data_IF_814427819496
#
_entry.id   IF_814427819496
#
_cell.length_a   1.000
_cell.length_b   1.000
_cell.length_c   1.000
_cell.angle_alpha   90.00
_cell.angle_beta   90.00
_cell.angle_gamma   90.00
#
_symmetry.space_group_name_H-M   'P 1'
#
loop_
_entity.id
_entity.type
_entity.pdbx_description
1 polymer ?
#
# COMPACT_ATOMS: atom_id res chain seq x y z
N UNK A 1 15.50 32.58 -18.74
CA UNK A 1 15.88 31.24 -18.07
C UNK A 1 15.93 32.44 -16.96
N UNK A 2 15.10 32.66 -16.08
CA UNK A 2 14.72 32.98 -14.83
C UNK A 2 16.30 32.46 -14.20
N UNK A 3 16.79 33.78 -13.83
CA UNK A 3 18.19 33.82 -12.63
C UNK A 3 17.84 33.69 -11.58
N UNK A 4 17.87 32.46 -10.65
CA UNK A 4 17.72 32.08 -9.56
C UNK A 4 18.20 33.20 -8.50
N UNK A 5 17.33 33.51 -7.33
CA UNK A 5 17.69 34.54 -6.74
C UNK A 5 18.81 33.92 -5.69
N UNK A 6 19.57 35.04 -5.25
CA UNK A 6 20.42 34.57 -4.13
C UNK A 6 20.36 34.09 -3.15
N UNK A 7 19.25 34.44 -2.39
CA UNK A 7 19.02 33.03 -1.37
C UNK A 7 19.03 31.75 -1.54
N UNK A 8 18.65 31.26 -2.96
CA UNK A 8 18.26 30.07 -3.66
C UNK A 8 19.60 29.53 -4.28
N UNK A 9 20.52 30.21 -4.30
CA UNK A 9 22.19 29.82 -4.66
C UNK A 9 22.24 29.79 -3.34
N UNK A 10 22.57 30.36 -2.24
CA UNK A 10 22.80 29.83 -0.84
C UNK A 10 22.65 29.04 -0.22
N UNK A 11 21.10 28.57 -0.24
CA UNK A 11 20.65 27.52 0.01
C UNK A 11 20.90 26.55 -0.64
N UNK A 12 21.19 26.20 -2.04
CA UNK A 12 21.65 25.06 -2.79
C UNK A 12 23.07 24.64 -2.47
N UNK A 13 23.70 25.36 -2.19
CA UNK A 13 24.87 25.40 -2.01
C UNK A 13 25.45 24.93 -0.38
N UNK A 14 24.96 25.46 0.58
CA UNK A 14 24.90 24.66 1.75
C UNK A 14 24.12 23.43 1.95
N UNK A 15 22.70 23.41 1.04
CA UNK A 15 21.95 21.92 0.81
C UNK A 15 23.27 20.82 0.24
N UNK A 16 24.13 21.15 -0.72
CA UNK A 16 25.08 20.13 -0.95
C UNK A 16 25.72 19.65 -0.21
N UNK A 17 26.54 21.01 0.55
CA UNK A 17 27.26 20.47 1.57
C UNK A 17 26.61 19.95 3.01
N UNK A 18 25.71 20.26 3.43
CA UNK A 18 25.03 19.05 3.67
C UNK A 18 24.60 18.08 3.40
N UNK A 19 24.69 17.80 2.39
CA UNK A 19 24.11 16.40 1.82
C UNK A 19 25.10 15.20 2.08
N UNK A 20 26.41 15.89 1.41
CA UNK A 20 27.41 15.41 1.64
C UNK A 20 27.92 14.71 3.12
N UNK A 21 27.63 15.15 4.40
CA UNK A 21 27.76 15.16 5.80
C UNK A 21 26.73 14.19 5.68
N UNK A 22 25.46 13.85 5.50
CA UNK A 22 24.68 13.11 5.77
C UNK A 22 24.79 11.73 4.47
N UNK A 23 25.72 11.40 3.54
CA UNK A 23 26.02 10.64 3.20
C UNK A 23 27.23 9.80 4.05
N UNK A 24 27.99 10.44 4.14
CA UNK A 24 29.60 10.07 5.00
C UNK A 24 28.81 9.44 6.30
N UNK A 25 27.68 9.83 7.16
CA UNK A 25 27.02 9.40 7.95
C UNK A 25 26.16 7.87 7.80
N UNK A 26 25.50 7.79 6.61
CA UNK A 26 25.04 7.04 6.04
C UNK A 26 26.01 5.61 5.73
N UNK A 27 26.94 6.11 5.16
CA UNK A 27 28.14 5.10 5.09
C UNK A 27 28.79 4.37 6.32
N UNK A 28 29.19 5.56 7.19
CA UNK A 28 29.51 5.61 8.66
C UNK A 28 28.43 4.22 9.62
N UNK A 29 27.55 4.80 9.28
CA UNK A 29 26.47 3.37 10.32
C UNK A 29 26.49 2.36 9.22
N UNK A 30 26.33 2.34 8.01
CA UNK A 30 26.94 1.22 7.66
C UNK A 30 28.19 0.34 7.84
N UNK A 31 28.98 0.93 7.69
CA UNK A 31 29.97 0.12 8.30
C UNK A 31 30.29 0.02 9.55
N UNK A 32 29.55 0.23 10.62
CA UNK A 32 29.07 -0.03 11.82
C UNK A 32 28.28 -0.65 12.62
N UNK A 33 27.09 -0.77 10.99
CA UNK A 33 25.95 -1.95 11.56
C UNK A 33 25.78 -2.88 12.57
N UNK A 34 26.45 -3.86 12.22
CA UNK A 34 27.01 -5.25 13.31
C UNK A 34 27.21 -4.68 14.91
N UNK A 35 27.71 -3.35 15.14
CA UNK A 35 27.87 -2.95 16.56
C UNK A 35 26.63 -2.38 17.43
N UNK A 36 25.61 -2.25 16.31
CA UNK A 36 24.08 -2.01 16.53
C UNK A 36 23.43 -3.28 16.94
N UNK A 37 22.46 -2.83 18.10
CA UNK A 37 21.53 -4.06 18.79
C UNK A 37 20.41 -4.07 17.81
N UNK A 38 20.21 -5.12 16.93
CA UNK A 38 18.76 -5.41 15.89
C UNK A 38 18.11 -5.43 16.13
N UNK A 39 17.68 -5.42 17.89
CA UNK A 39 16.21 -4.85 18.63
C UNK A 39 16.56 -3.32 19.03
N UNK A 40 15.59 -2.40 19.02
CA UNK A 40 15.70 -1.31 19.68
C UNK A 40 14.98 -1.32 21.12
N UNK A 41 15.54 -1.14 21.60
CA UNK A 41 15.40 -0.73 23.33
C UNK A 41 14.07 0.64 23.59
N UNK A 42 14.08 1.19 22.46
CA UNK A 42 13.22 2.11 22.75
C UNK A 42 11.91 2.96 23.34
N UNK A 43 11.43 3.30 23.81
CA UNK A 43 10.15 3.54 24.42
C UNK A 43 9.06 4.06 23.06
N UNK A 44 7.83 3.94 22.86
CA UNK A 44 6.69 3.87 21.92
C UNK A 44 6.54 5.75 21.96
N UNK A 45 6.70 6.78 20.81
CA UNK A 45 6.20 7.59 20.53
C UNK A 45 7.57 8.56 20.24
N UNK A 46 8.62 8.54 20.33
CA UNK A 46 10.09 9.20 20.32
C UNK A 46 9.90 10.19 18.92
N UNK A 47 9.86 9.51 17.97
CA UNK A 47 9.87 10.10 16.57
C UNK A 47 8.78 11.24 16.23
N UNK A 48 7.97 11.46 16.59
CA UNK A 48 6.29 11.74 16.15
C UNK A 48 6.51 13.31 15.61
N UNK A 49 7.66 13.90 15.51
CA UNK A 49 7.83 15.46 15.54
C UNK A 49 8.55 15.68 14.11
N UNK A 50 8.83 14.98 13.08
CA UNK A 50 9.71 15.91 12.08
C UNK A 50 10.06 15.62 10.90
N UNK A 51 8.57 14.96 10.23
CA UNK A 51 8.47 15.01 8.60
C UNK A 51 7.37 15.70 7.34
N UNK A 52 7.87 16.15 6.21
CA UNK A 52 6.97 16.99 5.42
C UNK A 52 7.20 16.13 4.46
N UNK A 53 6.28 16.06 3.42
CA UNK A 53 5.97 15.37 2.17
C UNK A 53 5.48 16.22 0.47
N UNK A 54 5.97 15.77 -0.04
CA UNK A 54 5.85 16.13 -1.40
C UNK A 54 6.34 15.46 -2.52
N UNK A 55 5.80 14.78 -3.64
CA UNK A 55 6.01 14.89 -5.18
C UNK A 55 5.46 14.05 -5.83
N UNK A 56 4.51 13.98 -6.75
CA UNK A 56 3.63 13.56 -7.01
C UNK A 56 3.84 13.59 -8.69
N UNK A 57 4.45 13.93 -9.06
CA UNK A 57 5.07 13.63 -11.14
C UNK A 57 5.42 12.23 -11.23
N UNK A 58 6.56 12.05 -10.18
CA UNK A 58 7.24 11.21 -10.75
C UNK A 58 6.89 10.19 -10.26
N UNK A 59 5.44 9.81 -9.30
CA UNK A 59 5.11 8.60 -9.05
C UNK A 59 4.34 7.74 -10.49
N UNK A 60 3.49 8.33 -11.46
CA UNK A 60 3.09 8.32 -12.68
C UNK A 60 3.75 7.33 -13.56
N UNK A 61 5.11 8.26 -13.50
CA UNK A 61 6.54 7.33 -14.54
C UNK A 61 6.91 5.77 -13.94
N UNK A 62 6.94 5.90 -12.26
CA UNK A 62 7.80 5.17 -11.74
C UNK A 62 6.78 3.36 -11.88
N UNK A 63 5.31 4.03 -11.65
CA UNK A 63 4.36 2.88 -11.67
C UNK A 63 4.33 2.13 -13.08
N UNK A 64 4.05 3.23 -13.95
CA UNK A 64 4.18 2.37 -15.61
C UNK A 64 5.86 1.19 -15.76
N UNK A 65 7.19 1.69 -15.43
CA UNK A 65 7.94 1.30 -15.25
C UNK A 65 8.16 0.04 -14.55
N UNK A 66 7.54 -0.28 -13.42
CA UNK A 66 7.32 -1.18 -12.36
C UNK A 66 6.05 -2.56 -13.14
N UNK A 67 5.13 -1.65 -13.65
CA UNK A 67 4.22 -2.36 -14.28
C UNK A 67 4.59 -3.32 -15.64
N UNK A 68 5.68 -2.41 -16.47
CA UNK A 68 6.10 -3.21 -17.36
C UNK A 68 7.16 -4.67 -16.77
N UNK A 69 7.94 -4.24 -15.82
CA UNK A 69 8.61 -4.77 -15.41
C UNK A 69 7.94 -6.44 -15.13
N UNK A 70 6.61 -6.18 -14.44
CA UNK A 70 5.96 -7.28 -13.66
C UNK A 70 5.25 -7.73 -14.59
N UNK A 71 5.36 -6.99 -15.96
CA UNK A 71 4.54 -7.93 -17.66
C UNK A 71 2.81 -8.28 -17.40
N UNK A 72 2.71 -6.67 -16.31
CA UNK A 72 1.36 -6.26 -16.03
C UNK A 72 0.57 -6.18 -17.66
N UNK A 73 -0.68 -6.34 -17.90
CA UNK A 73 -1.78 -5.87 -19.07
C UNK A 73 -0.91 -4.00 -18.84
N UNK A 74 -1.93 -3.72 -20.24
CA UNK A 74 -1.96 -2.11 -20.72
C UNK A 74 -2.84 -1.88 -19.77
N UNK A 75 -4.07 -2.41 -19.39
CA UNK A 75 -5.16 -1.93 -18.53
C UNK A 75 -4.63 -1.50 -16.85
N UNK A 76 -3.48 -1.84 -16.56
CA UNK A 76 -2.89 -1.35 -15.01
C UNK A 76 -1.95 -0.13 -15.67
N UNK A 77 -1.32 -0.09 -17.01
CA UNK A 77 -0.58 1.22 -16.89
C UNK A 77 -1.47 2.61 -17.25
N UNK A 78 -0.83 4.27 -16.93
CA UNK A 78 -1.36 5.24 -16.91
C UNK A 78 -1.24 5.46 -18.87
N UNK A 79 -0.01 5.17 -19.45
CA UNK A 79 0.05 5.02 -20.78
C UNK A 79 -1.22 4.01 -21.51
N UNK A 80 -1.85 3.15 -20.84
CA UNK A 80 -2.49 2.45 -21.62
C UNK A 80 -3.50 2.66 -22.64
N UNK A 81 -4.22 4.16 -22.10
CA UNK A 81 -5.56 5.16 -22.64
C UNK A 81 -6.91 4.26 -22.36
N UNK A 82 -6.56 3.42 -21.46
CA UNK A 82 -8.00 2.23 -20.76
C UNK A 82 -8.48 3.06 -19.36
N UNK A 83 -7.91 4.25 -18.92
CA UNK A 83 -8.12 3.96 -17.38
C UNK A 83 -7.73 3.61 -16.71
N UNK A 84 -6.76 3.24 -16.88
CA UNK A 84 -5.59 2.44 -15.73
C UNK A 84 -4.83 3.05 -14.88
N UNK A 85 -4.06 2.59 -14.05
CA UNK A 85 -3.16 3.49 -13.22
C UNK A 85 -2.58 2.90 -12.04
N UNK A 86 -1.78 3.19 -11.23
CA UNK A 86 -1.40 2.86 -9.95
C UNK A 86 -0.87 3.74 -8.84
N UNK A 87 -0.41 3.57 -7.51
CA UNK A 87 -0.60 4.58 -7.19
C UNK A 87 0.21 4.39 -5.52
N UNK A 88 1.63 4.79 -5.00
CA UNK A 88 2.59 4.51 -4.11
C UNK A 88 1.60 4.61 -3.09
N UNK A 89 1.00 3.80 -1.97
CA UNK A 89 0.56 3.71 -0.92
C UNK A 89 2.28 3.51 0.06
N UNK A 90 1.59 4.27 1.35
CA UNK A 90 2.75 3.90 2.24
C UNK A 90 3.06 2.41 3.02
N UNK A 91 1.42 2.05 2.99
CA UNK A 91 1.24 0.84 3.47
C UNK A 91 0.35 0.12 2.47
N UNK A 92 0.38 -1.83 2.92
CA UNK A 92 -0.75 -2.81 2.30
C UNK A 92 -2.17 -2.47 2.59
N UNK A 93 -1.98 -2.09 3.83
CA UNK A 93 -3.15 -1.70 4.68
C UNK A 93 -4.07 -0.39 4.66
N UNK A 94 -3.48 0.82 3.93
CA UNK A 94 -4.44 1.58 2.91
C UNK A 94 -4.70 0.67 1.93
N UNK A 95 -3.56 -0.11 0.85
CA UNK A 95 -4.39 -0.29 -0.66
C UNK A 95 -5.30 -1.58 -0.44
N UNK A 96 -5.54 -2.14 0.86
CA UNK A 96 -6.34 -3.05 1.36
C UNK A 96 -7.70 -2.07 1.56
N UNK A 97 -8.05 -1.37 2.07
CA UNK A 97 -8.73 -0.62 2.97
C UNK A 97 -9.73 0.64 1.34
N UNK A 98 -8.39 0.89 0.63
CA UNK A 98 -8.81 1.78 -0.34
C UNK A 98 -9.64 0.49 -1.45
N UNK A 99 -9.50 -0.29 -2.01
CA UNK A 99 -9.64 -1.53 -2.89
C UNK A 99 -11.40 -2.11 -1.93
N UNK A 100 -11.22 -2.12 -0.74
CA UNK A 100 -12.42 -2.93 -0.58
C UNK A 100 -13.50 -1.86 -0.31
N UNK A 101 -13.36 -0.15 0.13
CA UNK A 101 -14.35 0.69 0.20
C UNK A 101 -15.11 0.63 -1.68
N UNK A 102 -13.35 1.25 -2.44
CA UNK A 102 -14.40 0.93 -4.13
C UNK A 102 -14.90 0.14 -4.32
N UNK A 103 -14.60 -1.15 -3.86
CA UNK A 103 -15.59 -2.74 -4.36
C UNK A 103 -16.63 -2.13 -3.91
N UNK A 104 -16.97 -1.72 -2.34
CA UNK A 104 -17.93 -1.63 -1.78
C UNK A 104 -19.03 -0.51 -1.85
N UNK A 105 -18.48 0.92 -2.88
CA UNK A 105 -19.52 2.04 -3.28
C UNK A 105 -19.63 1.15 -4.30
N UNK A 106 -19.29 0.53 -5.27
CA UNK A 106 -19.87 -0.04 -6.79
C UNK A 106 -20.35 -1.09 -6.32
N UNK A 107 -20.53 -1.71 -5.50
CA UNK A 107 -21.94 -3.28 -5.20
C UNK A 107 -22.82 -2.29 -4.97
N UNK A 108 -22.79 -1.44 -3.81
CA UNK A 108 -23.90 -0.41 -3.18
C UNK A 108 -24.32 0.32 -4.10
N UNK A 109 -24.08 0.50 -5.16
CA UNK A 109 -24.51 1.37 -6.36
C UNK A 109 -25.33 0.69 -6.94
N UNK A 110 -24.88 -0.98 -7.50
CA UNK A 110 -25.82 -1.55 -8.18
C UNK A 110 -26.81 -2.21 -7.73
N UNK A 111 -27.26 -2.13 -6.00
CA UNK A 111 -28.06 -3.15 -5.65
C UNK A 111 -29.24 -1.72 -4.58
N UNK A 112 -28.40 -0.85 -4.93
CA UNK A 112 -29.43 0.56 -4.72
C UNK A 112 -29.79 0.88 -3.13
N UNK A 113 -28.51 0.37 -2.44
CA UNK A 113 -28.35 -0.10 -1.21
C UNK A 113 -27.34 1.22 -0.51
N UNK A 114 -27.56 1.19 1.22
CA UNK A 114 -26.60 2.29 1.54
C UNK A 114 -25.66 1.89 2.50
N UNK A 115 -26.04 0.57 2.80
CA UNK A 115 -25.64 -0.22 4.03
C UNK A 115 -25.06 -1.35 3.79
N UNK A 116 -23.27 -1.94 4.09
CA UNK A 116 -22.87 -2.72 3.65
C UNK A 116 -23.28 -3.91 4.41
N UNK A 117 -24.48 -4.12 4.92
CA UNK A 117 -25.08 -5.33 5.73
C UNK A 117 -25.57 -6.69 4.87
N UNK A 118 -25.34 -6.16 3.42
CA UNK A 118 -25.62 -7.59 2.81
C UNK A 118 -24.51 -8.33 1.91
N UNK A 119 -23.21 -7.13 2.17
CA UNK A 119 -22.00 -7.15 1.29
C UNK A 119 -21.44 -7.83 1.88
N UNK A 120 -20.80 -9.45 1.21
CA UNK A 120 -20.06 -10.12 1.84
C UNK A 120 -18.43 -10.25 1.34
N UNK A 121 -17.52 -10.58 2.18
CA UNK A 121 -16.10 -10.78 1.50
C UNK A 121 -15.55 -12.20 1.67
N UNK A 122 -14.95 -12.77 0.61
CA UNK A 122 -14.73 -13.89 0.98
C UNK A 122 -12.72 -13.77 0.64
N UNK A 123 -12.18 -14.72 1.93
CA UNK A 123 -10.62 -14.73 1.56
C UNK A 123 -10.34 -15.45 2.11
N UNK A 124 -8.69 -16.14 1.87
CA UNK A 124 -8.32 -17.43 2.86
C UNK A 124 -7.92 -17.14 4.13
N UNK A 125 -8.07 -18.18 4.73
CA UNK A 125 -7.64 -18.25 6.80
C UNK A 125 -6.50 -17.73 6.78
N UNK A 126 -5.23 -17.81 5.74
CA UNK A 126 -4.31 -17.92 5.90
C UNK A 126 -3.88 -16.21 5.11
N UNK A 127 -4.94 -15.21 5.17
CA UNK A 127 -5.09 -13.69 4.60
C UNK A 127 -4.20 -12.81 5.78
N UNK A 128 -3.49 -12.24 5.73
CA UNK A 128 -2.89 -10.81 6.72
C UNK A 128 -4.26 -10.57 7.47
N UNK A 129 -4.34 -10.40 8.72
CA UNK A 129 -4.95 -10.15 9.59
C UNK A 129 -5.83 -8.13 8.73
N UNK A 130 -4.92 -7.65 8.53
CA UNK A 130 -4.72 -6.74 7.66
C UNK A 130 -6.49 -6.71 6.82
N UNK A 131 -7.11 -7.79 6.13
CA UNK A 131 -7.94 -7.58 6.06
C UNK A 131 -9.27 -7.57 6.55
N UNK A 132 -9.71 -8.27 7.42
CA UNK A 132 -10.68 -8.04 8.26
C UNK A 132 -10.52 -6.97 9.17
N UNK A 133 -9.68 -6.55 9.65
CA UNK A 133 -9.21 -4.70 9.77
C UNK A 133 -9.58 -4.11 8.65
N UNK A 134 -9.47 -4.04 7.40
CA UNK A 134 -10.10 -3.18 6.44
C UNK A 134 -11.14 -3.22 6.35
N UNK A 135 -12.37 -4.60 6.23
CA UNK A 135 -13.59 -4.77 5.87
C UNK A 135 -14.16 -4.27 7.55
N UNK A 136 -13.60 -4.05 8.24
CA UNK A 136 -14.22 -3.75 9.55
C UNK A 136 -14.35 -1.98 9.78
N UNK A 137 -13.36 -1.33 8.84
CA UNK A 137 -13.25 -0.04 8.78
C UNK A 137 -14.13 0.55 7.62
N UNK A 138 -14.16 -0.19 6.54
CA UNK A 138 -14.99 -0.32 5.88
C UNK A 138 -16.43 -0.09 5.95
N UNK A 139 -16.68 -0.79 7.19
CA UNK A 139 -18.13 -0.98 7.65
C UNK A 139 -18.66 -2.24 7.05
N UNK A 140 -18.05 -3.20 6.31
CA UNK A 140 -18.82 -4.71 6.68
C UNK A 140 -19.35 -5.66 7.39
N UNK A 141 -20.06 -5.80 7.92
CA UNK A 141 -20.18 -6.69 9.14
C UNK A 141 -19.10 -7.90 9.44
N UNK A 142 -18.60 -8.13 10.97
CA UNK A 142 -18.05 -9.00 11.23
C UNK A 142 -18.44 -10.70 10.88
N UNK A 143 -20.03 -10.75 10.95
CA UNK A 143 -20.12 -12.05 9.90
C UNK A 143 -20.28 -11.97 8.89
N UNK A 144 -19.80 -10.95 7.97
CA UNK A 144 -19.93 -11.00 6.63
C UNK A 144 -18.22 -11.24 5.77
N UNK A 145 -17.54 -11.47 7.35
CA UNK A 145 -16.01 -11.35 6.36
C UNK A 145 -16.06 -12.80 6.55
N UNK A 146 -15.62 -13.81 5.09
CA UNK A 146 -15.64 -15.22 5.72
C UNK A 146 -14.13 -15.93 5.20
N UNK A 147 -13.42 -16.16 6.42
CA UNK A 147 -12.27 -16.51 6.10
C UNK A 147 -12.14 -17.91 5.81
N UNK A 148 -12.11 -18.49 5.00
CA UNK A 148 -12.45 -19.70 3.91
C UNK A 148 -11.34 -20.70 4.64
N UNK A 149 -11.63 -22.07 4.88
CA UNK A 149 -10.71 -22.81 5.07
C UNK A 149 -9.89 -23.31 4.40
N UNK A 150 -8.32 -23.36 4.50
CA UNK A 150 -7.35 -23.82 3.58
C UNK A 150 -6.61 -25.20 4.33
N UNK A 151 -6.41 -26.34 2.97
CA UNK A 151 -5.75 -27.07 3.49
C UNK A 151 -4.14 -27.60 3.11
N UNK A 152 -3.31 -28.72 3.54
CA UNK A 152 -2.20 -28.68 3.02
C UNK A 152 -2.40 -29.36 2.10
N UNK A 153 -3.19 -30.25 1.74
CA UNK A 153 -3.40 -30.59 0.06
C UNK A 153 -3.18 -29.60 -1.27
N UNK A 154 -3.43 -28.31 -0.67
CA UNK A 154 -3.22 -27.68 -1.46
C UNK A 154 -2.24 -26.40 -1.43
N UNK A 155 -1.50 -26.73 -0.43
CA UNK A 155 -0.38 -25.96 -0.35
C UNK A 155 -0.95 -24.58 0.87
N UNK A 156 -1.90 -24.50 1.49
CA UNK A 156 -2.63 -23.84 1.77
C UNK A 156 -3.40 -22.57 0.76
N UNK A 157 -3.14 -23.40 -0.36
CA UNK A 157 -3.99 -22.17 -0.96
C UNK A 157 -5.16 -22.00 -0.84
N UNK A 158 -5.87 -20.77 -1.93
CA UNK A 158 -7.41 -20.98 -1.34
C UNK A 158 -8.59 -21.63 -2.99
N UNK A 159 -9.00 -22.69 -2.92
CA UNK A 159 -9.48 -23.68 -3.78
C UNK A 159 -10.71 -22.63 -4.47
N UNK A 160 -10.61 -22.63 -5.45
CA UNK A 160 -11.63 -21.61 -6.81
C UNK A 160 -13.18 -22.44 -6.78
N UNK A 161 -13.15 -24.07 -6.07
CA UNK A 161 -14.17 -24.30 -6.11
C UNK A 161 -14.84 -24.62 -4.24
N UNK A 162 -14.15 -24.04 -3.75
CA UNK A 162 -14.38 -23.84 -2.45
C UNK A 162 -15.23 -22.01 -2.30
N UNK A 163 -14.60 -21.51 -2.84
CA UNK A 163 -14.82 -20.23 -3.20
C UNK A 163 -16.45 -20.08 -3.86
N UNK A 164 -16.38 -20.56 -5.17
CA UNK A 164 -17.76 -20.94 -5.65
C UNK A 164 -18.91 -21.66 -4.27
N UNK A 165 -18.63 -23.01 -4.26
CA UNK A 165 -19.86 -23.18 -3.28
C UNK A 165 -20.20 -21.95 -2.03
N UNK A 166 -18.94 -21.72 -0.98
CA UNK A 166 -19.29 -20.19 0.04
C UNK A 166 -20.35 -19.31 -1.02
N UNK A 167 -20.28 -18.77 -2.13
CA UNK A 167 -20.79 -17.95 -2.96
C UNK A 167 -22.20 -18.51 -3.25
N UNK A 168 -22.38 -19.76 -3.28
CA UNK A 168 -23.86 -20.48 -3.87
C UNK A 168 -24.67 -20.48 -2.65
N UNK A 169 -24.20 -20.79 -1.45
CA UNK A 169 -24.96 -20.93 -0.41
C UNK A 169 -25.38 -20.55 0.07
N UNK A 170 -25.74 -18.95 -0.17
CA UNK A 170 -26.51 -17.50 -0.02
C UNK A 170 -27.52 -17.48 -1.24
#
# INVERSE_FOLDING_TARGET
MKRLDSCNRDFMAEGFKQAHIMVDLIADYYKNIEEYPVHSVVKPGYLLQTLPASATELETVVMDWLASLLKLPSSFMFAGGNGGGGVIHGTTSEVMLCTVIAARERALNRIGGTSGSRLVVYASDQTHSTLAKACKLAGIAPSNIRALPTSTSHDFALSSSLVRAAMQAE
#
